data_IF_981361339483
#
_entry.id   IF_981361339483
#
_cell.length_a   1.000
_cell.length_b   1.000
_cell.length_c   1.000
_cell.angle_alpha   90.00
_cell.angle_beta   90.00
_cell.angle_gamma   90.00
#
_symmetry.space_group_name_H-M   'P 1'
#
loop_
_entity.id
_entity.type
_entity.pdbx_description
1 polymer ?
#
# COMPACT_ATOMS: atom_id res chain seq x y z
N UNK A 1 11.14 18.75 20.81
CA UNK A 1 10.10 17.32 21.27
C UNK A 1 9.36 17.41 20.03
N UNK A 2 9.70 16.99 18.63
CA UNK A 2 8.61 16.68 17.95
C UNK A 2 8.32 15.15 18.43
N UNK A 3 7.71 14.27 17.91
CA UNK A 3 7.72 12.76 18.11
C UNK A 3 8.15 12.53 17.20
N UNK A 4 9.49 12.31 16.85
CA UNK A 4 10.05 11.20 15.48
C UNK A 4 8.89 10.30 15.26
N UNK A 5 8.45 10.03 14.50
CA UNK A 5 7.38 9.69 14.00
C UNK A 5 7.70 8.30 13.98
N UNK A 6 6.93 7.48 14.45
CA UNK A 6 6.58 6.10 14.75
C UNK A 6 7.05 5.42 13.78
N UNK A 7 8.34 5.22 13.26
CA UNK A 7 8.49 4.06 12.69
C UNK A 7 8.14 2.94 12.36
N UNK A 8 7.61 2.63 13.64
CA UNK A 8 6.97 1.33 14.02
C UNK A 8 5.30 1.15 13.73
N UNK A 9 5.20 2.31 13.47
CA UNK A 9 3.15 2.52 12.77
C UNK A 9 3.13 2.63 11.32
N UNK A 10 3.90 2.59 10.21
CA UNK A 10 3.79 2.25 9.15
C UNK A 10 3.77 0.80 8.80
N UNK A 11 2.32 0.38 8.40
CA UNK A 11 1.85 -1.06 8.04
C UNK A 11 2.98 -1.80 7.10
N UNK A 12 3.54 -3.25 6.93
CA UNK A 12 3.96 -3.24 6.07
C UNK A 12 2.75 -3.95 4.53
N UNK A 13 3.07 -3.56 3.51
CA UNK A 13 1.87 -3.15 2.13
C UNK A 13 1.87 -5.29 1.88
N UNK A 14 3.34 -5.34 2.34
CA UNK A 14 3.26 -6.75 2.08
C UNK A 14 2.68 -8.09 2.64
N UNK A 15 2.30 -7.29 3.69
CA UNK A 15 2.13 -8.62 5.00
C UNK A 15 0.32 -8.23 5.01
N UNK A 16 -0.01 -7.34 4.27
CA UNK A 16 -2.03 -7.27 3.92
C UNK A 16 -2.78 -8.11 2.79
N UNK A 17 -3.25 -8.47 3.32
CA UNK A 17 -3.80 -8.94 2.47
C UNK A 17 -5.31 -8.11 1.67
N UNK A 18 -6.02 -8.91 0.64
CA UNK A 18 -6.69 -8.44 -0.46
C UNK A 18 -7.80 -7.34 0.72
N UNK A 19 -8.09 -7.33 1.60
CA UNK A 19 -9.32 -7.10 1.89
C UNK A 19 -8.73 -5.65 3.46
N UNK A 20 -8.10 -6.14 3.90
CA UNK A 20 -6.94 -5.17 4.48
C UNK A 20 -6.19 -3.82 3.45
N UNK A 21 -5.56 -4.13 2.77
CA UNK A 21 -5.98 -3.14 1.14
C UNK A 21 -6.63 -2.53 1.11
N UNK A 22 -8.07 -3.39 0.67
CA UNK A 22 -9.20 -2.36 0.44
C UNK A 22 -9.53 -1.40 1.74
N UNK A 23 -9.31 -1.52 2.97
CA UNK A 23 -9.75 -1.05 4.23
C UNK A 23 -8.48 0.02 3.99
N UNK A 24 -7.25 -0.06 3.73
CA UNK A 24 -6.36 0.91 3.88
C UNK A 24 -6.44 1.92 2.72
N UNK A 25 -6.99 1.59 1.36
CA UNK A 25 -7.19 2.76 0.49
C UNK A 25 -8.22 3.50 0.88
N UNK A 26 -9.08 2.72 1.34
CA UNK A 26 -11.04 3.52 1.58
C UNK A 26 -10.40 4.20 2.75
N UNK A 27 -9.34 4.45 3.20
CA UNK A 27 -9.36 5.15 4.49
C UNK A 27 -8.12 6.34 4.17
N UNK A 28 -7.60 6.02 3.07
CA UNK A 28 -6.66 7.03 2.56
C UNK A 28 -7.66 7.75 1.33
N UNK A 29 -8.89 7.37 1.25
CA UNK A 29 -9.93 8.26 0.07
C UNK A 29 -9.34 7.95 -0.89
N UNK A 30 -8.96 6.94 -1.40
CA UNK A 30 -7.99 6.06 -3.17
C UNK A 30 -9.61 5.74 -3.23
N UNK A 31 -9.48 5.10 -4.37
CA UNK A 31 -10.99 4.57 -4.80
C UNK A 31 -10.34 2.66 -4.87
N UNK A 32 -11.45 2.16 -4.62
CA UNK A 32 -11.54 0.36 -5.01
C UNK A 32 -10.66 -0.31 -5.34
N UNK A 33 -10.43 0.08 -6.82
CA UNK A 33 -9.27 -0.47 -8.08
C UNK A 33 -8.03 -0.52 -7.48
N UNK A 34 -7.73 0.44 -6.62
CA UNK A 34 -6.02 0.47 -6.36
C UNK A 34 -5.69 -0.68 -5.51
N UNK A 35 -6.88 -1.22 -4.30
CA UNK A 35 -5.97 -2.18 -3.57
C UNK A 35 -6.44 -3.73 -4.61
N UNK A 36 -7.14 -3.19 -5.68
CA UNK A 36 -6.17 -4.50 -6.72
C UNK A 36 -5.41 -4.38 -7.02
N UNK A 37 -4.53 -3.30 -7.36
CA UNK A 37 -3.12 -3.15 -8.25
C UNK A 37 -2.40 -3.25 -7.36
N UNK A 38 -2.56 -2.61 -5.90
CA UNK A 38 -1.67 -3.33 -4.56
C UNK A 38 -1.86 -4.80 -4.69
N UNK A 39 -2.00 -5.43 -4.27
CA UNK A 39 -2.62 -6.45 -4.03
C UNK A 39 -1.87 -7.75 -5.43
N UNK A 40 -2.33 -7.15 -6.38
CA UNK A 40 -1.42 -7.54 -8.02
C UNK A 40 0.24 -7.40 -8.09
N UNK A 41 0.79 -6.21 -7.21
CA UNK A 41 2.03 -6.24 -8.15
C UNK A 41 2.60 -6.53 -6.48
N UNK A 42 2.16 -6.83 -4.87
CA UNK A 42 2.74 -7.12 -4.00
C UNK A 42 2.70 -9.11 -3.80
N UNK A 43 1.33 -9.25 -4.23
CA UNK A 43 1.51 -10.80 -4.08
C UNK A 43 1.63 -11.49 -5.20
N UNK A 44 1.21 -11.33 -6.38
CA UNK A 44 1.34 -12.05 -7.97
C UNK A 44 2.80 -11.60 -8.38
N UNK A 45 3.47 -10.43 -8.45
CA UNK A 45 4.20 -9.92 -9.19
C UNK A 45 5.65 -9.80 -8.46
N UNK A 46 5.46 -9.64 -6.98
CA UNK A 46 6.75 -9.91 -5.87
C UNK A 46 7.22 -8.46 -6.34
N UNK A 47 6.56 -7.02 -6.19
CA UNK A 47 7.20 -5.73 -6.30
C UNK A 47 8.12 -5.75 -4.69
N UNK A 48 9.26 -5.39 -5.06
CA UNK A 48 10.61 -4.89 -3.95
C UNK A 48 10.10 -3.48 -3.51
N UNK A 49 9.74 -2.75 -4.20
CA UNK A 49 9.48 -1.52 -4.31
C UNK A 49 8.35 -0.80 -4.60
N UNK A 50 7.74 0.67 -3.91
CA UNK A 50 6.48 1.20 -4.99
C UNK A 50 7.07 1.58 -6.32
N UNK A 51 8.41 2.06 -6.60
CA UNK A 51 8.53 2.31 -7.80
C UNK A 51 8.58 1.41 -8.36
N UNK A 52 8.67 0.15 -8.43
CA UNK A 52 8.51 -0.67 -9.54
C UNK A 52 7.09 -0.96 -10.10
N UNK A 53 6.13 0.23 -9.47
CA UNK A 53 4.37 -0.49 -9.27
C UNK A 53 3.65 0.99 -10.26
N UNK A 54 4.86 0.68 -11.83
CA UNK A 54 4.42 1.68 -12.72
C UNK A 54 3.06 2.26 -12.89
N UNK A 55 1.84 1.93 -12.98
CA UNK A 55 0.47 1.49 -13.01
C UNK A 55 0.04 2.53 -11.72
N UNK A 56 0.67 2.92 -10.56
CA UNK A 56 0.30 3.32 -9.64
C UNK A 56 0.70 4.58 -9.78
N UNK A 57 -0.16 6.15 -9.34
CA UNK A 57 -0.13 7.16 -9.37
C UNK A 57 1.62 7.72 -8.99
N UNK A 58 2.35 8.17 -9.03
CA UNK A 58 3.27 9.41 -8.11
C UNK A 58 2.77 9.90 -7.56
N UNK A 59 3.02 10.28 -6.15
CA UNK A 59 2.57 11.63 -6.07
C UNK A 59 3.39 12.89 -6.06
#
# INVERSE_FOLDING_TARGET
>A
MLPLLDEAARPDLRSLGFSELSALVSRLGEQPYRARQLYSWLHRKGAASLDAMTDLPRA
#
